data_IF_862532916833
#
_entry.id   IF_862532916833
#
_cell.length_a   1.000
_cell.length_b   1.000
_cell.length_c   1.000
_cell.angle_alpha   90.00
_cell.angle_beta   90.00
_cell.angle_gamma   90.00
#
_symmetry.space_group_name_H-M   'P 1'
#
loop_
_entity.id
_entity.type
_entity.pdbx_description
1 polymer ?
#
# COMPACT_ATOMS: atom_id res chain seq x y z
N UNK A 1 -1.02 -16.69 60.09
CA UNK A 1 -0.50 -15.48 59.53
C UNK A 1 -0.45 -15.65 57.92
N UNK A 2 -1.31 -14.67 57.08
CA UNK A 2 -1.71 -14.88 56.16
C UNK A 2 -0.42 -14.38 54.83
N UNK A 3 -0.41 -15.04 53.95
CA UNK A 3 0.75 -14.78 52.58
C UNK A 3 0.04 -14.48 51.76
N UNK A 4 0.37 -13.17 51.67
CA UNK A 4 -0.57 -12.41 50.41
C UNK A 4 0.86 -12.24 49.79
N UNK A 5 0.42 -12.69 48.16
CA UNK A 5 0.95 -12.99 47.04
C UNK A 5 0.91 -11.88 46.17
N UNK A 6 2.15 -11.22 45.48
CA UNK A 6 1.81 -9.76 44.71
C UNK A 6 2.01 -10.46 43.56
N UNK A 7 0.96 -10.11 42.58
CA UNK A 7 0.92 -10.66 41.25
C UNK A 7 1.15 -9.15 40.61
N UNK A 8 2.56 -9.25 39.92
CA UNK A 8 2.81 -8.05 38.88
C UNK A 8 2.13 -8.37 37.62
N UNK A 9 1.74 -7.36 37.52
CA UNK A 9 1.14 -6.81 36.32
C UNK A 9 2.04 -6.27 35.22
N UNK A 10 2.73 -7.63 34.78
CA UNK A 10 3.50 -7.28 33.12
C UNK A 10 1.93 -6.21 32.46
N UNK A 11 2.80 -4.80 31.93
CA UNK A 11 1.83 -4.06 31.66
C UNK A 11 2.39 -3.88 29.95
N UNK A 12 2.35 -5.34 28.70
CA UNK A 12 2.94 -5.33 27.70
C UNK A 12 2.44 -4.25 27.02
N UNK A 13 3.51 -3.33 26.60
CA UNK A 13 3.83 -1.95 25.16
C UNK A 13 3.14 -2.55 24.07
N UNK A 14 1.94 -2.69 23.93
CA UNK A 14 1.83 -2.93 22.33
C UNK A 14 1.99 -1.83 21.66
N UNK A 15 2.87 -1.33 21.08
CA UNK A 15 3.27 -0.66 19.97
C UNK A 15 1.97 -0.60 19.30
N UNK A 16 1.22 0.37 19.04
CA UNK A 16 -0.16 0.53 18.50
C UNK A 16 0.77 1.55 17.09
N UNK A 17 1.03 0.80 16.12
CA UNK A 17 1.60 1.62 14.55
C UNK A 17 -0.04 2.04 14.45
N UNK A 18 -0.22 3.75 14.29
CA UNK A 18 -0.76 4.62 13.71
C UNK A 18 -1.68 4.12 12.62
N UNK A 19 -2.72 3.03 12.64
CA UNK A 19 -3.18 2.69 11.38
C UNK A 19 -4.73 3.65 11.05
N UNK A 20 -4.68 3.52 10.05
CA UNK A 20 -5.63 4.84 9.72
C UNK A 20 -6.53 4.66 8.23
N UNK A 21 -7.48 4.65 8.19
CA UNK A 21 -8.12 4.91 7.39
C UNK A 21 -8.87 5.75 6.84
N UNK A 22 -8.97 6.80 5.22
CA UNK A 22 -9.58 7.64 4.72
C UNK A 22 -10.21 7.63 3.87
N UNK A 23 -11.86 8.14 3.77
CA UNK A 23 -12.70 7.53 3.08
C UNK A 23 -13.45 9.03 2.81
N UNK A 24 -13.13 10.13 3.51
CA UNK A 24 -13.38 11.28 2.91
C UNK A 24 -14.60 11.65 3.19
N UNK A 25 -15.43 10.77 4.11
CA UNK A 25 -16.79 11.30 5.25
C UNK A 25 -17.09 11.98 6.01
N UNK A 26 -18.09 12.48 6.43
CA UNK A 26 -18.72 13.66 7.13
C UNK A 26 -18.32 13.15 8.46
N UNK A 27 -18.55 11.51 8.79
CA UNK A 27 -18.13 11.00 10.29
C UNK A 27 -17.09 11.00 10.61
N UNK A 28 -15.70 11.37 9.67
CA UNK A 28 -14.61 11.07 9.18
C UNK A 28 -13.74 12.98 9.69
N UNK A 29 -14.88 13.82 9.36
CA UNK A 29 -14.80 15.25 9.88
C UNK A 29 -14.48 16.05 8.36
N UNK A 30 -14.74 15.42 7.37
CA UNK A 30 -14.89 16.25 5.98
C UNK A 30 -16.67 16.42 5.58
N UNK A 31 -16.37 17.90 5.01
CA UNK A 31 -17.75 18.79 4.24
C UNK A 31 -16.99 18.95 2.97
N UNK A 32 -18.61 19.20 2.06
CA UNK A 32 -18.56 19.37 1.23
C UNK A 32 -17.58 20.65 0.28
N UNK A 33 -16.78 20.73 -0.57
CA UNK A 33 -16.04 22.17 -0.44
C UNK A 33 -14.76 22.06 -0.50
N UNK A 34 -13.80 22.87 -0.11
CA UNK A 34 -12.36 22.84 -0.26
C UNK A 34 -11.91 22.31 0.98
N UNK A 35 -10.99 21.29 0.44
CA UNK A 35 -10.03 20.70 1.04
C UNK A 35 -9.41 21.25 2.34
N UNK A 36 -8.61 22.46 1.84
CA UNK A 36 -8.43 23.08 2.81
C UNK A 36 -8.27 23.34 4.53
N UNK A 37 -7.78 22.74 5.47
CA UNK A 37 -8.01 22.89 6.75
C UNK A 37 -9.07 21.82 7.20
N UNK A 38 -9.48 20.80 6.50
CA UNK A 38 -10.46 19.87 7.08
C UNK A 38 -9.28 18.98 7.51
N UNK A 39 -9.79 18.26 8.85
CA UNK A 39 -8.73 17.07 8.97
C UNK A 39 -7.48 16.75 8.94
N UNK A 40 -6.72 17.83 9.03
CA UNK A 40 -5.58 17.82 8.96
C UNK A 40 -4.99 17.87 7.47
N UNK A 41 -5.69 17.73 6.42
CA UNK A 41 -5.88 18.29 5.33
C UNK A 41 -5.20 19.97 5.06
N UNK A 42 -4.48 20.54 3.68
CA UNK A 42 -4.28 21.32 3.36
C UNK A 42 -4.35 21.51 1.86
N UNK A 43 -4.48 22.65 0.84
CA UNK A 43 -3.87 22.92 -0.25
C UNK A 43 -2.70 23.56 -0.55
N UNK A 44 -2.22 23.28 -2.02
CA UNK A 44 -1.42 23.99 -2.35
C UNK A 44 -1.25 25.71 -1.54
N UNK A 45 -0.01 26.13 -1.13
CA UNK A 45 -0.05 27.41 -0.73
C UNK A 45 0.22 27.91 -1.79
N UNK A 46 -0.68 29.41 -1.59
CA UNK A 46 -0.52 30.59 -2.83
C UNK A 46 0.32 31.64 -2.70
N UNK A 47 1.20 32.21 -1.09
CA UNK A 47 1.98 33.00 -0.99
C UNK A 47 0.96 34.14 -0.76
N UNK A 48 -0.34 34.48 -0.85
CA UNK A 48 -0.94 35.18 -1.30
C UNK A 48 -2.56 35.09 -0.50
N UNK A 49 -3.36 35.73 -1.47
CA UNK A 49 -4.92 36.06 -1.08
C UNK A 49 -5.61 35.14 -2.04
N UNK A 50 -6.39 33.73 -2.32
CA UNK A 50 -6.30 33.08 -1.25
C UNK A 50 -5.09 32.45 -0.35
N UNK A 51 -5.04 31.99 0.67
CA UNK A 51 -3.68 31.95 1.43
C UNK A 51 -3.47 30.56 0.64
N UNK A 52 -4.65 29.45 0.05
CA UNK A 52 -4.55 28.04 -0.65
C UNK A 52 -5.54 28.15 -1.54
N UNK A 53 -5.02 27.35 -2.81
CA UNK A 53 -6.04 27.10 -4.02
C UNK A 53 -7.50 26.47 -3.02
N UNK A 54 -8.18 26.64 -4.60
CA UNK A 54 -9.52 26.25 -3.67
C UNK A 54 -10.32 25.24 -4.14
N UNK A 55 -9.70 24.22 -5.16
CA UNK A 55 -10.65 23.52 -6.19
C UNK A 55 -10.30 22.10 -5.37
N UNK A 56 -9.71 21.89 -5.19
CA UNK A 56 -9.41 20.51 -4.32
C UNK A 56 -10.18 20.22 -3.38
N UNK A 57 -11.14 19.59 -3.83
CA UNK A 57 -12.44 19.68 -2.72
C UNK A 57 -12.59 18.60 -2.29
N UNK A 58 -13.36 17.94 -1.51
CA UNK A 58 -14.71 17.02 -0.99
C UNK A 58 -15.44 16.46 -2.34
N UNK A 59 -15.87 15.91 -2.66
CA UNK A 59 -17.21 16.11 -3.89
C UNK A 59 -17.20 14.35 -3.47
N UNK A 60 -19.31 14.59 -4.13
CA UNK A 60 -19.74 13.01 -4.20
C UNK A 60 -20.11 12.84 -5.59
N UNK A 61 -19.00 13.41 -6.65
CA UNK A 61 -19.48 12.93 -8.31
C UNK A 61 -18.79 11.63 -8.32
N UNK A 62 -17.99 11.45 -7.40
CA UNK A 62 -17.26 9.66 -7.36
C UNK A 62 -17.27 9.76 -6.40
N UNK A 63 -17.09 8.45 -5.84
CA UNK A 63 -16.65 7.65 -4.86
C UNK A 63 -15.98 6.55 -5.06
N UNK A 64 -14.85 5.81 -4.14
CA UNK A 64 -14.74 4.05 -4.51
C UNK A 64 -14.64 3.72 -3.00
N UNK A 65 -15.36 4.33 -2.31
CA UNK A 65 -15.73 3.94 -0.54
C UNK A 65 -16.64 4.88 -0.12
N UNK A 66 -17.37 4.51 0.35
CA UNK A 66 -18.79 5.51 1.11
C UNK A 66 -19.42 6.26 0.06
N UNK A 67 -19.49 7.41 0.16
CA UNK A 67 -20.12 8.64 -1.17
C UNK A 67 -19.69 10.01 -1.15
N UNK A 68 -18.07 10.01 -0.79
CA UNK A 68 -17.37 11.09 -0.99
C UNK A 68 -15.78 11.04 -1.52
N UNK A 69 -15.33 11.87 -1.68
CA UNK A 69 -14.06 11.83 -2.40
C UNK A 69 -13.03 12.97 -2.56
N UNK A 70 -12.01 12.79 -2.46
CA UNK A 70 -11.40 14.57 -2.75
C UNK A 70 -11.25 14.22 -4.31
N UNK A 71 -11.64 15.41 -4.70
CA UNK A 71 -11.46 15.90 -5.80
C UNK A 71 -10.29 16.89 -6.05
N UNK A 72 -8.96 16.15 -6.98
CA UNK A 72 -8.24 17.08 -7.36
C UNK A 72 -8.34 17.52 -9.11
N UNK A 73 -8.38 19.05 -9.24
CA UNK A 73 -8.95 19.22 -10.61
C UNK A 73 -7.85 20.68 -11.03
N UNK A 74 -7.87 21.40 -11.80
CA UNK A 74 -7.27 22.37 -12.26
C UNK A 74 -7.38 23.60 -11.86
N UNK A 75 -6.59 24.78 -11.27
CA UNK A 75 -6.32 26.01 -10.39
C UNK A 75 -6.76 27.27 -11.46
N UNK A 76 -7.24 28.52 -11.29
CA UNK A 76 -7.03 29.16 -11.95
C UNK A 76 -5.65 30.03 -11.51
N UNK A 77 -5.47 29.96 -10.10
CA UNK A 77 -4.55 30.47 -9.62
C UNK A 77 -2.62 30.17 -10.43
N UNK A 78 -2.76 29.32 -11.10
CA UNK A 78 -1.42 29.17 -11.61
C UNK A 78 -1.43 28.39 -13.03
N UNK A 79 -0.72 28.47 -14.02
CA UNK A 79 -0.43 27.71 -14.97
C UNK A 79 -0.13 26.39 -14.92
N UNK A 80 0.35 25.53 -16.13
CA UNK A 80 0.63 24.24 -15.78
C UNK A 80 1.99 24.03 -15.84
N UNK A 81 2.35 23.48 -14.57
CA UNK A 81 3.82 22.95 -14.13
C UNK A 81 4.63 22.21 -14.74
N UNK A 82 5.96 22.14 -15.06
CA UNK A 82 6.58 21.00 -15.80
C UNK A 82 6.62 19.63 -14.89
N UNK A 83 6.30 19.52 -13.46
CA UNK A 83 5.87 18.54 -12.18
C UNK A 83 4.46 18.69 -11.76
N UNK A 84 4.00 17.26 -11.15
CA UNK A 84 2.90 17.40 -10.56
C UNK A 84 3.28 17.67 -8.92
N UNK A 85 2.99 19.25 -8.47
CA UNK A 85 2.76 20.13 -7.56
C UNK A 85 1.98 20.75 -6.54
N UNK A 86 0.77 20.45 -7.73
CA UNK A 86 -0.10 21.51 -7.29
C UNK A 86 -1.41 20.24 -6.65
N UNK A 87 -2.06 20.26 -5.70
CA UNK A 87 -3.33 19.31 -5.37
C UNK A 87 -3.58 20.05 -3.44
N UNK A 88 -3.69 18.90 -3.36
CA UNK A 88 -3.89 18.31 -1.65
C UNK A 88 -3.07 17.70 -0.88
N UNK A 89 -2.43 18.43 0.30
CA UNK A 89 -1.54 17.47 1.32
C UNK A 89 -2.42 17.35 2.77
N UNK A 90 -1.85 15.78 2.87
CA UNK A 90 -2.33 15.09 4.05
C UNK A 90 -0.89 15.24 4.85
N UNK A 91 -1.12 16.24 5.97
CA UNK A 91 -0.51 16.25 7.17
C UNK A 91 -0.24 15.10 8.29
N UNK A 92 0.42 14.29 8.63
CA UNK A 92 0.52 12.76 9.33
C UNK A 92 0.62 13.68 10.62
N UNK A 93 -0.49 13.20 11.58
CA UNK A 93 -0.43 13.00 12.58
C UNK A 93 1.09 12.48 13.37
N UNK A 94 1.01 11.31 13.21
CA UNK A 94 2.87 10.70 13.68
C UNK A 94 3.08 10.13 11.79
N UNK A 95 4.35 11.01 12.09
CA UNK A 95 5.21 10.27 11.04
C UNK A 95 5.33 8.88 10.66
N UNK A 96 5.49 8.61 8.92
CA UNK A 96 6.06 7.03 8.63
C UNK A 96 7.08 6.89 8.84
N UNK A 97 7.99 5.35 9.36
CA UNK A 97 9.06 5.71 9.28
C UNK A 97 9.50 5.47 7.62
N UNK A 98 10.63 5.85 6.89
CA UNK A 98 10.61 5.92 5.19
C UNK A 98 10.95 4.34 4.96
N UNK A 99 11.29 3.36 6.25
CA UNK A 99 11.24 1.89 6.20
C UNK A 99 11.17 1.49 7.01
N UNK A 100 9.80 1.12 7.23
CA UNK A 100 8.25 0.73 7.56
C UNK A 100 7.26 1.44 7.74
N UNK A 101 6.65 1.35 6.33
CA UNK A 101 5.64 2.21 6.24
C UNK A 101 4.73 1.11 5.19
N UNK A 102 3.15 1.57 5.16
CA UNK A 102 2.26 1.17 3.99
C UNK A 102 1.35 2.45 4.04
N UNK A 103 1.43 2.74 2.34
CA UNK A 103 0.03 3.61 1.89
C UNK A 103 -0.60 3.28 0.60
N UNK A 104 -1.67 2.81 0.69
CA UNK A 104 -2.57 2.75 -0.03
C UNK A 104 -3.45 3.88 -0.91
N UNK A 105 -4.23 3.62 -1.59
CA UNK A 105 -5.35 4.70 -2.10
C UNK A 105 -6.11 3.69 -3.42
N UNK A 106 -7.43 4.46 -3.72
CA UNK A 106 -7.90 4.57 -4.89
C UNK A 106 -7.53 5.52 -5.70
N UNK A 107 -7.50 6.11 -6.49
CA UNK A 107 -7.46 6.49 -7.92
C UNK A 107 -8.21 6.54 -9.07
N UNK A 108 -9.22 7.81 -9.72
CA UNK A 108 -9.84 7.44 -11.01
C UNK A 108 -9.66 9.01 -11.59
N UNK A 109 -9.09 9.04 -12.67
CA UNK A 109 -8.11 9.93 -13.39
C UNK A 109 -9.30 10.33 -14.45
N UNK A 110 -9.65 11.58 -15.17
CA UNK A 110 -10.50 11.76 -16.04
C UNK A 110 -10.16 11.35 -17.54
N UNK A 111 -9.11 11.45 -17.99
CA UNK A 111 -8.61 11.35 -19.33
C UNK A 111 -6.81 11.52 -19.64
N UNK A 112 -6.80 10.94 -20.75
CA UNK A 112 -5.21 11.20 -21.60
C UNK A 112 -4.84 12.69 -21.94
N UNK A 113 -3.93 12.69 -22.09
CA UNK A 113 -3.40 14.04 -22.26
C UNK A 113 -3.30 15.22 -21.33
N UNK A 114 -4.46 15.17 -20.30
CA UNK A 114 -4.12 16.35 -19.51
C UNK A 114 -2.69 16.47 -18.82
N UNK A 115 -3.48 16.72 -17.97
CA UNK A 115 -2.74 16.01 -16.51
C UNK A 115 -1.67 14.91 -16.17
N UNK A 116 -0.48 15.04 -15.32
CA UNK A 116 0.03 13.90 -14.90
C UNK A 116 -0.45 14.23 -13.49
N UNK A 117 -0.74 13.30 -12.71
CA UNK A 117 -1.42 13.08 -11.37
C UNK A 117 -0.40 12.25 -10.71
N UNK A 118 0.31 12.69 -9.15
CA UNK A 118 1.60 12.30 -8.68
C UNK A 118 1.07 12.02 -6.95
N UNK A 119 1.38 10.92 -6.56
CA UNK A 119 1.06 10.52 -5.18
C UNK A 119 2.99 11.02 -4.40
N UNK A 120 2.97 11.43 -4.01
CA UNK A 120 4.16 11.66 -2.85
C UNK A 120 4.14 11.62 -1.83
N UNK A 121 5.10 10.41 -1.17
CA UNK A 121 5.36 10.32 0.53
C UNK A 121 6.71 11.16 0.88
N UNK A 122 6.43 12.58 1.57
CA UNK A 122 7.58 13.12 1.59
C UNK A 122 7.76 13.59 3.21
N UNK A 123 9.10 14.22 3.65
CA UNK A 123 9.50 14.92 4.76
C UNK A 123 9.35 16.35 3.99
N UNK A 124 8.14 17.12 4.48
CA UNK A 124 8.21 18.49 4.17
C UNK A 124 9.20 19.56 5.18
N UNK A 125 9.95 19.22 5.99
CA UNK A 125 10.30 20.13 6.31
C UNK A 125 12.06 20.56 5.86
N UNK A 126 12.02 18.80 5.21
CA UNK A 126 13.71 18.79 5.07
C UNK A 126 13.68 19.14 3.07
N UNK A 127 12.37 19.13 2.73
CA UNK A 127 11.84 18.94 1.44
C UNK A 127 11.93 17.48 0.72
N UNK A 128 11.90 16.80 1.32
CA UNK A 128 12.78 15.38 0.81
C UNK A 128 11.43 14.17 0.18
N UNK A 129 11.82 13.83 -0.78
CA UNK A 129 10.74 12.57 -1.21
C UNK A 129 11.45 11.67 -1.12
N UNK A 130 10.38 10.77 -0.38
CA UNK A 130 10.44 9.56 0.15
C UNK A 130 10.32 8.29 -0.90
N UNK A 131 8.98 8.52 -1.66
CA UNK A 131 8.75 7.71 -2.39
C UNK A 131 7.32 8.43 -3.05
N UNK A 132 7.74 8.22 -4.28
CA UNK A 132 6.88 8.84 -5.59
C UNK A 132 6.32 8.06 -6.54
N UNK A 133 4.93 8.40 -7.57
CA UNK A 133 4.44 7.82 -8.51
C UNK A 133 3.75 8.81 -9.34
N UNK A 134 3.66 8.49 -10.38
CA UNK A 134 3.18 9.41 -11.37
C UNK A 134 2.21 8.85 -12.37
N UNK A 135 0.93 9.27 -12.30
CA UNK A 135 -0.10 8.83 -13.82
C UNK A 135 0.31 9.73 -14.65
N UNK A 136 0.93 9.30 -15.76
CA UNK A 136 1.68 10.12 -17.20
C UNK A 136 0.32 9.94 -17.65
N UNK A 137 0.12 11.37 -18.11
CA UNK A 137 -0.75 11.27 -19.17
C UNK A 137 -0.87 11.15 -20.49
N UNK A 138 0.05 10.28 -20.89
CA UNK A 138 0.28 9.58 -21.86
C UNK A 138 -0.35 7.71 -21.48
N UNK A 139 -0.89 7.72 -20.44
CA UNK A 139 -0.95 6.04 -19.98
C UNK A 139 0.06 5.72 -19.36
N UNK A 140 1.30 5.85 -19.21
CA UNK A 140 2.01 5.40 -18.12
C UNK A 140 1.94 5.72 -16.78
N UNK A 141 2.45 4.47 -15.98
CA UNK A 141 3.00 5.03 -14.51
C UNK A 141 4.85 5.03 -14.48
N UNK A 142 5.01 6.45 -13.80
CA UNK A 142 6.27 6.67 -13.61
C UNK A 142 6.19 6.55 -12.26
N UNK A 143 7.43 5.72 -11.42
CA UNK A 143 8.06 5.84 -9.89
C UNK A 143 9.25 6.31 -9.88
N UNK A 144 9.72 7.36 -9.12
CA UNK A 144 10.37 7.71 -8.64
C UNK A 144 11.44 6.70 -8.17
N UNK A 145 13.09 6.39 -9.17
CA UNK A 145 13.77 5.10 -8.82
C UNK A 145 15.15 6.24 -8.01
N UNK A 146 16.36 5.42 -7.14
CA UNK A 146 16.93 5.59 -6.85
C UNK A 146 18.43 5.04 -7.28
N UNK A 147 19.28 5.59 -7.85
CA UNK A 147 20.36 4.26 -8.23
C UNK A 147 21.52 5.45 -8.23
N UNK A 148 22.12 4.29 -7.05
CA UNK A 148 23.47 4.98 -6.48
C UNK A 148 23.19 6.93 -6.00
N UNK A 149 22.44 6.39 -5.06
CA UNK A 149 21.85 8.10 -4.78
C UNK A 149 21.67 8.87 -5.78
N UNK A 150 21.51 8.81 -7.14
CA UNK A 150 20.59 9.74 -7.96
C UNK A 150 19.06 9.40 -8.51
N UNK A 151 18.50 10.07 -8.37
CA UNK A 151 17.10 10.02 -8.21
C UNK A 151 16.43 10.54 -9.99
N UNK A 152 15.59 9.65 -10.61
CA UNK A 152 15.22 9.58 -11.45
C UNK A 152 13.63 8.75 -11.85
N UNK A 153 12.85 10.03 -12.92
CA UNK A 153 11.58 9.07 -12.77
C UNK A 153 11.39 8.19 -13.86
N UNK A 154 11.73 6.55 -13.78
CA UNK A 154 11.52 5.86 -14.87
C UNK A 154 9.85 5.40 -15.16
N UNK A 155 9.91 4.94 -16.54
CA UNK A 155 8.33 4.54 -16.82
C UNK A 155 8.21 3.45 -16.50
N UNK A 156 7.58 2.51 -16.39
CA UNK A 156 6.99 1.25 -15.79
C UNK A 156 5.92 0.81 -16.75
N UNK A 157 5.75 -0.29 -17.36
CA UNK A 157 5.36 -1.13 -18.43
C UNK A 157 3.46 -1.20 -17.96
N UNK A 158 3.18 -0.75 -16.67
CA UNK A 158 1.54 -0.53 -16.45
C UNK A 158 0.68 0.56 -16.98
N UNK A 159 -0.16 0.04 -17.53
CA UNK A 159 -1.40 1.40 -18.42
C UNK A 159 -2.17 1.50 -17.69
N UNK A 160 -2.52 2.80 -17.63
CA UNK A 160 -3.91 3.32 -16.99
C UNK A 160 -5.29 3.97 -18.04
N UNK A 161 -6.17 3.86 -17.49
CA UNK A 161 -7.07 4.37 -18.61
C UNK A 161 -8.06 5.18 -17.82
N UNK A 162 -8.61 6.06 -19.01
CA UNK A 162 -9.29 7.18 -18.39
C UNK A 162 -10.77 6.58 -17.68
N UNK A 163 -11.25 7.20 -16.54
CA UNK A 163 -12.36 7.18 -15.73
C UNK A 163 -12.62 5.48 -15.12
N UNK A 164 -11.41 4.93 -15.07
CA UNK A 164 -11.25 3.84 -14.20
C UNK A 164 -11.08 4.09 -12.96
N UNK A 165 -10.59 2.88 -11.89
CA UNK A 165 -11.07 3.18 -10.36
C UNK A 165 -9.38 2.01 -10.57
N UNK A 166 -8.08 3.03 -10.14
CA UNK A 166 -7.04 2.03 -9.72
C UNK A 166 -6.47 2.09 -8.03
N UNK A 167 -6.32 0.76 -7.51
CA UNK A 167 -5.67 0.40 -6.37
C UNK A 167 -4.43 0.77 -6.49
N UNK A 168 -3.70 1.45 -6.11
CA UNK A 168 -2.52 1.94 -5.90
C UNK A 168 -1.66 1.57 -4.25
N UNK A 169 -1.10 1.23 -4.32
CA UNK A 169 -0.40 0.78 -2.81
C UNK A 169 1.42 0.60 -2.89
N UNK A 170 2.08 1.06 -2.26
CA UNK A 170 3.47 1.60 -1.64
C UNK A 170 3.44 1.06 0.00
N UNK A 171 4.41 -0.01 -0.34
CA UNK A 171 5.22 -0.31 1.26
C UNK A 171 6.73 -0.24 1.58
N UNK A 172 7.32 0.03 2.51
CA UNK A 172 8.08 0.14 2.62
C UNK A 172 9.21 -0.32 3.32
N UNK A 173 10.14 -1.20 3.50
CA UNK A 173 10.85 -1.96 4.24
C UNK A 173 12.34 -1.79 4.56
N UNK A 174 12.51 -1.89 5.16
CA UNK A 174 14.57 -1.73 6.40
C UNK A 174 14.88 -2.29 4.73
N UNK A 175 14.73 -3.13 3.57
CA UNK A 175 15.24 -4.09 2.47
C UNK A 175 14.94 -2.98 0.92
N UNK A 176 13.54 -3.23 1.07
CA UNK A 176 13.24 -2.15 -0.04
C UNK A 176 11.41 -1.39 -0.42
N UNK A 177 11.26 -0.82 -1.18
CA UNK A 177 10.05 -0.26 -1.25
C UNK A 177 9.58 -1.43 -2.79
N UNK A 178 8.42 -1.47 -2.39
CA UNK A 178 7.33 -2.14 -3.06
C UNK A 178 6.24 -1.26 -3.84
N UNK A 179 6.15 -1.13 -5.22
CA UNK A 179 4.99 -0.48 -5.36
C UNK A 179 3.70 -1.21 -6.71
N UNK A 180 2.79 -1.58 -5.69
CA UNK A 180 1.53 -2.27 -7.06
C UNK A 180 0.35 -1.59 -7.24
N UNK A 181 -0.08 -2.06 -7.98
CA UNK A 181 -1.20 -1.10 -9.14
C UNK A 181 -2.28 -2.58 -9.33
N UNK A 182 -3.49 -2.50 -8.30
CA UNK A 182 -4.40 -3.52 -8.40
C UNK A 182 -4.21 -4.65 -7.97
N UNK A 183 -3.10 -4.35 -6.58
CA UNK A 183 -2.43 -5.67 -6.67
C UNK A 183 -1.79 -6.17 -7.08
N UNK A 184 -1.24 -6.07 -7.84
CA UNK A 184 0.29 -6.44 -9.04
C UNK A 184 1.20 -5.53 -8.51
N UNK A 185 2.11 -6.73 -8.45
CA UNK A 185 3.54 -5.88 -8.60
C UNK A 185 3.74 -5.49 -9.68
N UNK A 186 4.69 -4.02 -9.56
CA UNK A 186 4.67 -3.44 -10.69
C UNK A 186 6.21 -3.00 -10.50
N UNK A 187 6.41 -2.88 -9.46
CA UNK A 187 8.47 -2.21 -8.96
C UNK A 187 8.31 -2.63 -7.95
N UNK A 188 9.54 -2.79 -7.36
CA UNK A 188 10.68 -2.73 -6.11
C UNK A 188 11.98 -2.23 -6.58
N UNK A 189 12.33 -1.21 -5.36
CA UNK A 189 13.50 -0.49 -5.65
C UNK A 189 13.73 -0.12 -4.07
N UNK A 190 14.11 1.14 -4.25
CA UNK A 190 14.68 1.41 -2.82
C UNK A 190 14.14 2.91 -2.26
N UNK A 191 13.71 3.47 -0.92
CA UNK A 191 13.54 4.57 -0.89
C UNK A 191 14.71 5.60 -1.11
N UNK A 192 14.07 6.64 -1.71
CA UNK A 192 15.01 8.33 -2.03
C UNK A 192 14.89 8.64 -1.63
N UNK A 193 14.51 8.88 -0.15
CA UNK A 193 15.01 9.22 1.03
C UNK A 193 14.80 8.70 2.20
N UNK A 194 15.81 9.04 3.31
CA UNK A 194 16.18 8.46 4.32
C UNK A 194 15.13 8.88 5.77
N UNK A 195 14.56 9.95 5.48
CA UNK A 195 13.75 10.79 6.27
C UNK A 195 12.14 10.30 7.09
N UNK A 196 11.92 10.43 7.60
CA UNK A 196 10.19 9.77 8.39
C UNK A 196 9.60 10.97 7.11
N UNK A 197 8.63 9.94 6.45
CA UNK A 197 7.44 10.67 5.75
C UNK A 197 6.43 11.26 6.49
N UNK A 198 6.22 12.92 6.81
CA UNK A 198 5.43 13.93 7.55
C UNK A 198 4.10 13.99 6.87
N UNK A 199 4.19 14.00 5.18
CA UNK A 199 3.07 14.28 4.62
C UNK A 199 2.68 13.88 3.36
N UNK A 200 1.49 13.49 2.91
CA UNK A 200 1.19 12.85 1.72
C UNK A 200 0.71 13.62 0.78
N UNK A 201 1.18 13.62 -0.40
CA UNK A 201 0.92 14.59 -1.20
C UNK A 201 0.09 13.82 -2.47
N UNK A 202 -1.13 14.75 -2.91
CA UNK A 202 -1.92 13.99 -3.94
C UNK A 202 -1.96 15.09 -5.04
N UNK A 203 -1.35 15.12 -6.29
CA UNK A 203 -0.88 16.34 -7.01
C UNK A 203 -1.53 16.02 -7.95
N UNK A 204 -1.41 17.26 -9.19
CA UNK A 204 -1.41 17.32 -10.63
C UNK A 204 0.16 18.51 -11.00
N UNK A 205 0.39 18.73 -12.43
CA UNK A 205 0.97 19.66 -13.10
C UNK A 205 0.10 20.86 -13.44
N UNK A 206 -1.31 20.84 -13.55
CA UNK A 206 -2.09 21.49 -13.30
C UNK A 206 -2.64 22.12 -14.90
N UNK A 207 -2.64 21.20 -15.57
CA UNK A 207 -3.11 21.33 -16.92
C UNK A 207 -4.52 21.33 -17.51
N UNK A 208 -4.82 19.97 -17.56
CA UNK A 208 -6.11 19.07 -17.85
C UNK A 208 -6.85 18.46 -17.39
N UNK A 209 -7.96 18.14 -16.95
CA UNK A 209 -8.74 17.17 -16.65
C UNK A 209 -8.49 16.91 -14.52
N UNK A 210 -8.82 16.00 -14.21
CA UNK A 210 -9.29 15.96 -12.68
C UNK A 210 -8.59 14.22 -12.25
N UNK A 211 -8.43 14.35 -10.94
CA UNK A 211 -8.42 12.77 -10.54
C UNK A 211 -9.36 12.77 -9.24
N UNK A 212 -10.10 11.91 -8.88
CA UNK A 212 -10.54 11.86 -7.69
C UNK A 212 -10.26 10.43 -6.66
N UNK A 213 -9.56 10.76 -5.47
CA UNK A 213 -8.49 10.12 -4.68
C UNK A 213 -9.58 9.63 -3.21
N UNK A 214 -9.82 8.27 -2.74
CA UNK A 214 -10.38 7.54 -1.98
C UNK A 214 -9.51 6.68 -1.26
N UNK A 215 -10.63 6.21 0.09
CA UNK A 215 -10.17 4.68 0.61
C UNK A 215 -8.71 4.41 0.75
N UNK A 216 -8.26 5.70 1.67
CA UNK A 216 -6.39 5.45 1.47
C UNK A 216 -6.08 4.84 3.09
N UNK A 217 -5.87 4.25 2.95
CA UNK A 217 -5.24 3.39 4.16
C UNK A 217 -3.71 3.34 4.53
N UNK A 218 -3.73 3.58 5.63
CA UNK A 218 -2.36 3.67 6.21
C UNK A 218 -1.68 3.04 7.48
N UNK A 219 -0.83 2.31 6.85
CA UNK A 219 0.14 0.68 7.82
C UNK A 219 -1.22 0.07 8.17
N UNK A 220 -2.34 0.04 7.68
CA UNK A 220 -3.04 -1.47 7.67
C UNK A 220 -2.75 -2.19 6.93
N UNK A 221 -1.58 -2.22 5.99
CA UNK A 221 -1.66 -3.63 5.18
C UNK A 221 -0.07 -3.77 5.36
N UNK A 222 0.51 -3.12 6.22
CA UNK A 222 1.86 -3.67 6.92
C UNK A 222 1.71 -5.11 7.17
N UNK A 223 0.78 -5.44 7.59
CA UNK A 223 0.21 -6.96 7.95
C UNK A 223 0.24 -7.97 6.58
N UNK A 224 0.71 -7.49 5.24
CA UNK A 224 1.04 -8.58 4.54
C UNK A 224 3.05 -8.72 4.92
N UNK A 225 2.95 -9.27 5.86
CA UNK A 225 3.84 -9.51 5.93
C UNK A 225 4.87 -9.77 5.73
N UNK A 226 5.62 -8.94 5.53
CA UNK A 226 7.55 -8.87 5.62
C UNK A 226 7.47 -9.97 6.38
N UNK A 227 8.05 -11.40 5.99
CA UNK A 227 9.24 -12.13 6.21
C UNK A 227 10.17 -11.40 6.83
N UNK A 228 10.19 -11.19 7.82
CA UNK A 228 11.82 -10.38 8.70
C UNK A 228 12.84 -11.18 7.60
N UNK A 229 13.50 -10.37 6.83
CA UNK A 229 14.76 -10.82 6.00
C UNK A 229 15.55 -10.28 7.25
N UNK A 230 15.44 -10.55 8.04
CA UNK A 230 16.45 -10.79 9.29
C UNK A 230 16.28 -11.94 10.16
N UNK A 231 17.10 -13.31 9.73
CA UNK A 231 17.35 -14.98 10.44
C UNK A 231 16.05 -15.44 9.74
N UNK A 232 15.61 -16.32 8.71
CA UNK A 232 14.76 -16.52 8.37
C UNK A 232 15.47 -17.63 6.98
N UNK A 233 16.83 -17.42 7.21
CA UNK A 233 18.30 -18.76 6.66
C UNK A 233 17.50 -19.72 6.82
N UNK A 234 17.28 -20.17 7.99
CA UNK A 234 17.47 -21.29 8.56
C UNK A 234 16.30 -22.70 8.43
N UNK A 235 14.78 -21.96 8.04
CA UNK A 235 14.17 -22.99 7.56
C UNK A 235 13.62 -23.51 6.41
N UNK A 236 14.41 -24.32 6.01
CA UNK A 236 14.37 -25.17 4.74
C UNK A 236 13.13 -25.22 4.62
N UNK A 237 11.95 -24.82 3.82
CA UNK A 237 10.68 -25.26 3.73
C UNK A 237 10.92 -25.84 2.44
N UNK A 238 10.79 -26.85 1.73
CA UNK A 238 10.30 -27.30 0.38
C UNK A 238 8.88 -27.81 0.46
N UNK A 239 8.27 -27.80 -1.32
CA UNK A 239 6.87 -28.16 -1.63
C UNK A 239 7.10 -29.18 -2.51
N UNK A 240 6.09 -29.91 -3.11
CA UNK A 240 6.18 -30.82 -4.45
C UNK A 240 4.97 -32.24 -4.51
N UNK A 241 5.06 -32.05 -5.45
CA UNK A 241 5.30 -31.41 -6.79
C UNK A 241 4.89 -30.26 -7.12
N UNK A 242 5.59 -29.28 -7.79
CA UNK A 242 5.24 -28.54 -8.52
C UNK A 242 5.77 -28.35 -10.20
N UNK A 243 5.00 -28.28 -11.10
CA UNK A 243 3.26 -27.89 -11.28
C UNK A 243 2.52 -29.36 -10.56
N UNK A 244 1.53 -29.13 -9.65
CA UNK A 244 1.22 -30.14 -9.35
C UNK A 244 -0.34 -31.24 -9.80
N UNK A 245 -0.91 -32.20 -9.66
CA UNK A 245 -1.77 -32.61 -10.58
C UNK A 245 -2.64 -33.14 -8.86
N UNK A 246 -2.80 -34.15 -7.86
CA UNK A 246 -4.05 -34.25 -7.02
C UNK A 246 -3.62 -34.33 -6.10
N UNK A 247 -2.06 -34.01 -4.89
CA UNK A 247 -1.35 -33.40 -4.04
C UNK A 247 -0.76 -32.86 -4.06
N UNK A 248 -0.53 -31.78 -3.35
CA UNK A 248 1.05 -31.20 -2.32
C UNK A 248 1.30 -31.41 -1.54
N UNK A 249 2.92 -32.03 -1.25
CA UNK A 249 3.44 -32.52 -0.07
C UNK A 249 4.53 -30.95 0.26
N UNK A 250 4.40 -30.77 1.42
CA UNK A 250 5.46 -29.39 2.76
C UNK A 250 5.73 -30.07 3.45
N UNK A 251 7.44 -29.88 3.26
CA UNK A 251 8.06 -30.31 4.23
C UNK A 251 8.96 -29.12 4.39
N UNK A 252 9.49 -29.06 6.17
CA UNK A 252 10.22 -28.53 6.85
C UNK A 252 11.75 -29.10 7.51
N UNK A 253 12.89 -28.69 7.31
CA UNK A 253 13.74 -29.57 8.61
C UNK A 253 13.51 -28.97 9.71
N UNK A 254 13.02 -28.14 10.08
CA UNK A 254 13.37 -26.83 11.68
C UNK A 254 12.04 -26.32 11.96
N UNK A 255 10.93 -26.59 11.83
CA UNK A 255 9.77 -26.17 12.18
C UNK A 255 8.68 -26.64 11.70
N UNK A 256 7.89 -27.35 13.02
CA UNK A 256 6.53 -27.82 12.97
C UNK A 256 5.83 -27.11 11.81
N UNK A 257 4.54 -27.77 11.10
CA UNK A 257 3.71 -27.23 10.24
C UNK A 257 2.33 -27.48 11.12
N UNK A 258 2.02 -26.11 11.86
CA UNK A 258 0.51 -25.84 12.39
C UNK A 258 -0.77 -26.35 11.30
N UNK A 259 -0.56 -25.11 10.11
CA UNK A 259 -1.75 -25.05 9.02
C UNK A 259 -1.01 -25.33 7.71
N UNK A 260 -1.70 -25.57 6.64
CA UNK A 260 -1.21 -25.62 5.23
C UNK A 260 -2.75 -25.02 4.64
N UNK A 261 -2.63 -23.86 4.27
CA UNK A 261 -4.16 -23.07 3.30
C UNK A 261 -3.74 -22.73 1.73
N UNK A 262 -4.21 -22.81 1.46
CA UNK A 262 -4.47 -22.39 -0.29
C UNK A 262 -5.38 -21.07 -0.45
N UNK A 263 -5.02 -20.63 -1.23
CA UNK A 263 -5.92 -19.23 -1.66
C UNK A 263 -5.44 -18.89 -3.08
N UNK A 264 -6.57 -18.69 -3.84
CA UNK A 264 -7.14 -18.53 -5.39
C UNK A 264 -6.09 -16.95 -5.44
N UNK A 265 -6.17 -16.29 -6.65
CA UNK A 265 -5.15 -15.08 -7.11
C UNK A 265 -6.29 -14.13 -6.57
N UNK A 266 -7.05 -14.12 -6.29
CA UNK A 266 -8.25 -12.88 -5.80
C UNK A 266 -8.09 -12.98 -4.10
N UNK A 267 -7.43 -13.92 -3.46
CA UNK A 267 -7.47 -14.10 -1.98
C UNK A 267 -7.96 -14.47 -1.87
N UNK A 268 -9.36 -15.36 -2.02
CA UNK A 268 -10.62 -16.28 -1.91
C UNK A 268 -10.06 -18.04 -1.34
N UNK A 269 -10.12 -18.13 0.30
CA UNK A 269 -9.60 -19.10 1.00
C UNK A 269 -10.78 -20.02 0.13
N UNK A 270 -9.55 -21.09 -0.38
CA UNK A 270 -10.38 -22.58 -0.85
C UNK A 270 -10.17 -23.61 -0.25
N UNK A 271 -8.85 -23.60 0.42
CA UNK A 271 -8.71 -25.04 1.07
C UNK A 271 -7.68 -24.13 2.30
N UNK A 272 -8.19 -25.34 3.38
CA UNK A 272 -7.22 -25.06 5.16
C UNK A 272 -7.41 -26.73 5.53
N UNK A 273 -5.98 -27.11 5.53
CA UNK A 273 -5.50 -28.24 6.18
C UNK A 273 -4.47 -28.22 7.45
N UNK A 274 -5.47 -28.53 8.74
CA UNK A 274 -4.46 -29.06 9.84
C UNK A 274 -3.59 -29.71 9.69
N UNK A 275 -2.09 -29.42 9.84
CA UNK A 275 -1.48 -30.94 10.38
C UNK A 275 -2.00 -31.35 12.08
N UNK A 276 -2.45 -31.81 12.46
CA UNK A 276 -3.71 -32.56 12.94
C UNK A 276 -2.47 -33.41 14.24
N UNK A 277 -0.94 -34.08 13.66
CA UNK A 277 0.29 -34.39 14.26
C UNK A 277 1.09 -33.44 14.59
N UNK A 278 1.07 -31.93 14.44
CA UNK A 278 2.19 -30.70 14.40
C UNK A 278 3.27 -31.89 13.72
N UNK A 279 3.63 -32.27 12.93
CA UNK A 279 4.85 -32.39 12.41
C UNK A 279 5.51 -31.94 11.29
N UNK A 280 6.67 -32.04 10.98
CA UNK A 280 7.55 -30.97 10.07
C UNK A 280 6.94 -31.38 8.49
N UNK A 281 5.71 -32.33 8.29
CA UNK A 281 5.39 -32.25 6.85
C UNK A 281 3.67 -32.22 7.66
N UNK A 282 3.27 -31.92 5.93
CA UNK A 282 2.26 -32.11 5.39
C UNK A 282 1.92 -32.55 4.08
N UNK A 283 0.29 -32.72 4.00
CA UNK A 283 0.17 -33.54 2.35
C UNK A 283 -1.49 -32.84 2.31
N UNK A 284 -1.63 -32.13 1.23
CA UNK A 284 -2.47 -31.76 1.04
C UNK A 284 -3.49 -31.83 -0.53
N UNK A 285 -4.70 -32.35 -0.35
CA UNK A 285 -5.17 -32.86 -1.74
C UNK A 285 -6.20 -31.54 -1.69
N UNK A 286 -5.92 -31.54 -3.60
CA UNK A 286 -5.84 -30.59 -4.32
C UNK A 286 -6.92 -30.73 -5.61
N UNK A 287 -6.64 -32.02 -6.21
CA UNK A 287 -7.51 -32.87 -7.03
C UNK A 287 -8.98 -31.96 -7.62
N UNK A 288 -9.65 -31.57 -6.54
CA UNK A 288 -10.73 -31.20 -6.89
C UNK A 288 -10.41 -29.28 -7.17
N UNK A 289 -9.12 -28.57 -7.37
CA UNK A 289 -9.18 -27.54 -8.06
C UNK A 289 -9.00 -27.49 -9.54
N UNK A 290 -9.74 -25.96 -9.92
CA UNK A 290 -9.02 -26.01 -11.18
C UNK A 290 -7.91 -25.90 -11.91
N UNK A 291 -7.45 -26.15 -12.98
CA UNK A 291 -6.14 -26.03 -14.05
C UNK A 291 -5.99 -24.00 -13.39
N UNK A 292 -4.83 -23.95 -12.91
CA UNK A 292 -4.74 -22.61 -12.54
C UNK A 292 -3.50 -22.31 -11.17
N UNK A 293 -3.32 -21.30 -11.16
CA UNK A 293 -2.00 -20.43 -10.23
C UNK A 293 -2.75 -19.86 -9.06
N UNK A 294 -2.38 -20.99 -7.79
CA UNK A 294 -2.95 -20.71 -6.71
C UNK A 294 -1.47 -20.26 -5.50
N UNK A 295 -2.16 -20.00 -4.47
CA UNK A 295 -0.80 -19.82 -3.16
C UNK A 295 -0.76 -20.54 -2.47
N UNK A 296 -0.29 -20.98 -1.48
CA UNK A 296 0.16 -21.88 -0.27
C UNK A 296 0.80 -21.11 0.40
N UNK A 297 -0.33 -21.22 1.60
CA UNK A 297 0.28 -20.57 2.77
C UNK A 297 0.47 -21.42 3.89
N UNK A 298 1.55 -21.34 4.39
CA UNK A 298 1.95 -22.77 5.45
C UNK A 298 2.54 -21.65 6.72
N UNK A 299 1.82 -21.96 7.60
CA UNK A 299 1.92 -21.65 8.99
C UNK A 299 2.83 -22.66 9.74
N UNK A 300 3.75 -21.88 10.59
CA UNK A 300 4.62 -23.05 11.13
C UNK A 300 4.81 -21.88 12.69
N UNK A 301 5.25 -22.98 13.86
CA UNK A 301 5.82 -22.59 15.05
C UNK A 301 6.84 -21.25 14.95
N UNK A 302 7.31 -21.06 13.75
CA UNK A 302 8.56 -20.22 13.44
C UNK A 302 7.65 -18.95 12.61
N UNK A 303 6.35 -19.30 11.95
CA UNK A 303 6.50 -18.07 11.29
C UNK A 303 5.44 -18.55 10.00
N UNK A 304 4.58 -17.94 9.11
CA UNK A 304 4.07 -18.20 7.98
C UNK A 304 4.60 -17.77 6.92
N UNK A 305 4.69 -18.52 5.70
CA UNK A 305 5.43 -18.77 4.75
C UNK A 305 4.33 -18.48 3.45
N UNK A 306 4.71 -17.77 2.24
CA UNK A 306 3.82 -18.25 0.94
C UNK A 306 4.48 -18.29 0.34
N UNK A 307 3.78 -19.56 -1.03
CA UNK A 307 4.45 -20.08 -1.94
C UNK A 307 3.73 -20.49 -2.79
N UNK A 308 3.88 -19.93 -4.32
CA UNK A 308 2.97 -20.36 -5.62
C UNK A 308 3.13 -21.41 -5.91
N UNK A 309 1.95 -22.45 -6.57
CA UNK A 309 2.24 -23.12 -7.23
C UNK A 309 1.28 -23.37 -8.44
N UNK A 310 1.63 -24.49 -9.19
CA UNK A 310 0.84 -24.38 -10.55
C UNK A 310 -0.21 -25.78 -10.37
N UNK A 311 -1.61 -25.83 -10.81
CA UNK A 311 -2.26 -26.76 -10.61
C UNK A 311 -2.47 -26.85 -12.07
N UNK A 312 -2.35 -28.45 -12.63
CA UNK A 312 -2.83 -28.65 -13.86
C UNK A 312 -3.89 -29.05 -14.62
#
# INVERSE_FOLDING_TARGET
MKKYYSIAFLIGSMCVFAQQTISFESNEGFNAGNINGQAGWISTPTGGVPENITHQIISSDKASDGSTSLKIVKETTYGTQSEPIIGGFYNLSAPLSYNNFSVSFDINMSQLNGSDFGFQGVNGVDDQVVVRLDFDKTGLVKILNTISGVQDLISIPSAWLPNTWYRFKVIGTASDVRYYLNENLIYTGTAAGTMNINQLRFVHNNALGSAYIDNIKINTELQVMGVKDSDLSDIELTFYPNPVVDIINVTSKEAKINLVSIIDMTGKSIKTVLSSDKKNDASVNVSELTAGNYILIIDTEKGKFNKKFIKK
#
